data_IF_219374919291
#
_entry.id   IF_219374919291
#
_cell.length_a   1.000
_cell.length_b   1.000
_cell.length_c   1.000
_cell.angle_alpha   90.00
_cell.angle_beta   90.00
_cell.angle_gamma   90.00
#
_symmetry.space_group_name_H-M   'P 1'
#
loop_
_entity.id
_entity.type
_entity.pdbx_description
1 polymer ?
#
# COMPACT_ATOMS: atom_id res chain seq x y z
N UNK A 1 -44.53 -5.07 63.43
CA UNK A 1 -45.51 -3.99 63.16
C UNK A 1 -45.84 -3.68 62.05
N UNK A 2 -46.81 -3.43 61.44
CA UNK A 2 -47.40 -2.27 60.71
C UNK A 2 -46.34 -1.83 59.17
N UNK A 3 -46.71 -2.02 58.11
CA UNK A 3 -48.41 -2.01 56.90
C UNK A 3 -47.87 -2.17 55.72
N UNK A 4 -48.55 -2.75 54.81
CA UNK A 4 -49.19 -2.40 53.75
C UNK A 4 -49.05 -1.84 52.78
N UNK A 5 -49.16 -2.67 51.39
CA UNK A 5 -49.91 -2.70 49.81
C UNK A 5 -50.00 -1.28 49.39
N UNK A 6 -49.95 -1.01 48.56
CA UNK A 6 -50.93 -2.01 46.75
C UNK A 6 -50.39 -1.59 45.80
N UNK A 7 -50.61 -2.66 44.67
CA UNK A 7 -51.34 -2.69 43.90
C UNK A 7 -50.96 -2.07 41.89
N UNK A 8 -50.69 -2.70 41.22
CA UNK A 8 -50.64 -2.23 39.81
C UNK A 8 -50.98 -3.47 38.78
N UNK A 9 -51.86 -4.22 38.83
CA UNK A 9 -52.36 -5.32 37.75
C UNK A 9 -52.18 -4.43 36.36
N UNK A 10 -51.97 -5.41 35.22
CA UNK A 10 -52.35 -5.15 33.83
C UNK A 10 -51.87 -6.25 33.01
N UNK A 11 -52.60 -6.94 32.43
CA UNK A 11 -52.97 -8.33 31.72
C UNK A 11 -52.30 -8.43 30.09
N UNK A 12 -51.82 -9.58 29.75
CA UNK A 12 -51.57 -10.02 28.28
C UNK A 12 -52.57 -9.72 27.24
N UNK A 13 -53.06 -10.01 26.29
CA UNK A 13 -51.60 -10.51 25.41
C UNK A 13 -52.18 -10.09 23.92
N UNK A 14 -50.88 -10.95 22.93
CA UNK A 14 -51.43 -11.50 22.19
C UNK A 14 -51.15 -11.41 20.32
N UNK A 15 -49.99 -12.15 20.19
CA UNK A 15 -49.81 -13.11 18.54
C UNK A 15 -51.12 -12.90 18.21
N UNK A 16 -50.37 -12.32 16.62
CA UNK A 16 -51.37 -12.72 15.63
C UNK A 16 -50.84 -12.73 14.44
N UNK A 17 -50.33 -13.09 13.31
CA UNK A 17 -50.02 -12.88 12.00
C UNK A 17 -51.20 -12.42 11.10
N UNK A 18 -50.79 -10.82 9.96
CA UNK A 18 -50.61 -10.53 8.96
C UNK A 18 -50.26 -10.24 7.99
N UNK A 19 -50.39 -10.84 7.13
CA UNK A 19 -50.56 -10.75 5.25
C UNK A 19 -49.82 -9.90 4.66
N UNK A 20 -49.02 -10.36 3.50
CA UNK A 20 -48.72 -10.07 2.38
C UNK A 20 -49.35 -8.84 1.64
N UNK A 21 -48.70 -8.23 0.73
CA UNK A 21 -49.43 -7.46 -0.20
C UNK A 21 -49.36 -8.10 -1.21
N UNK A 22 -50.59 -8.63 -2.06
CA UNK A 22 -50.75 -8.76 -3.17
C UNK A 22 -51.08 -7.72 -4.11
N UNK A 23 -50.41 -7.47 -5.06
CA UNK A 23 -50.88 -6.52 -6.46
C UNK A 23 -51.64 -5.23 -6.31
N UNK A 24 -50.91 -4.44 -7.58
CA UNK A 24 -50.11 -4.93 -8.45
C UNK A 24 -49.35 -3.29 -9.22
N UNK A 25 -49.09 -2.48 -10.12
CA UNK A 25 -48.47 -1.87 -11.11
C UNK A 25 -49.33 -0.32 -10.72
N UNK A 26 -48.82 0.24 -10.03
CA UNK A 26 -49.81 2.20 -10.22
C UNK A 26 -49.16 2.67 -10.89
N UNK A 27 -49.33 3.19 -12.33
CA UNK A 27 -49.19 4.45 -13.04
C UNK A 27 -47.57 5.16 -12.64
N UNK A 28 -46.20 4.88 -13.78
CA UNK A 28 -45.60 5.57 -13.92
C UNK A 28 -45.19 6.15 -15.37
N UNK A 29 -46.72 6.96 -15.39
CA UNK A 29 -46.60 7.85 -16.83
C UNK A 29 -47.64 9.01 -16.64
N UNK A 30 -46.06 9.90 -16.22
CA UNK A 30 -46.56 11.75 -16.76
C UNK A 30 -45.33 12.00 -15.34
N UNK A 31 -44.51 13.22 -16.64
CA UNK A 31 -43.72 14.00 -16.42
C UNK A 31 -41.86 13.16 -15.77
N UNK A 32 -41.13 13.71 -16.45
CA UNK A 32 -40.44 14.67 -17.43
C UNK A 32 -39.38 14.21 -18.67
N UNK A 33 -39.47 15.00 -19.51
CA UNK A 33 -37.73 15.66 -20.33
C UNK A 33 -38.41 16.79 -20.55
N UNK A 34 -38.23 17.53 -20.07
CA UNK A 34 -37.72 19.05 -20.65
C UNK A 34 -36.84 20.10 -20.22
N UNK A 35 -36.32 19.53 -19.24
CA UNK A 35 -34.66 20.67 -18.75
C UNK A 35 -33.53 20.34 -19.56
N UNK A 36 -33.42 18.70 -19.78
CA UNK A 36 -31.91 18.72 -20.09
C UNK A 36 -31.37 19.28 -21.74
N UNK A 37 -32.62 19.62 -22.28
CA UNK A 37 -32.25 19.83 -23.74
C UNK A 37 -31.63 21.64 -23.57
N UNK A 38 -32.20 22.08 -22.93
CA UNK A 38 -31.74 23.87 -22.53
C UNK A 38 -30.30 24.50 -21.83
N UNK A 39 -29.87 22.93 -21.49
CA UNK A 39 -28.60 23.34 -20.67
C UNK A 39 -27.41 23.01 -21.42
N UNK A 40 -27.38 21.55 -21.93
CA UNK A 40 -26.84 21.25 -23.01
C UNK A 40 -25.83 22.14 -24.08
N UNK A 41 -27.27 23.40 -24.61
CA UNK A 41 -26.59 24.41 -25.62
C UNK A 41 -25.93 25.34 -25.00
N UNK A 42 -26.29 25.53 -23.26
CA UNK A 42 -25.33 26.84 -22.97
C UNK A 42 -24.27 26.58 -22.80
N UNK A 43 -23.55 25.12 -21.99
CA UNK A 43 -22.17 24.69 -21.85
C UNK A 43 -21.16 24.39 -23.26
N UNK A 44 -21.77 23.77 -24.09
CA UNK A 44 -20.98 23.98 -25.41
C UNK A 44 -20.48 24.98 -25.80
N UNK A 45 -21.34 26.58 -25.86
CA UNK A 45 -20.68 28.06 -26.35
C UNK A 45 -19.63 28.14 -25.45
N UNK A 46 -19.62 28.07 -24.13
CA UNK A 46 -18.61 28.42 -22.74
C UNK A 46 -17.70 27.45 -23.07
N UNK A 47 -17.69 26.55 -23.25
CA UNK A 47 -16.44 25.47 -23.47
C UNK A 47 -15.46 25.63 -25.13
N UNK A 48 -15.88 25.52 -25.76
CA UNK A 48 -15.25 26.39 -27.56
C UNK A 48 -14.61 27.81 -27.06
N UNK A 49 -15.46 28.49 -26.49
CA UNK A 49 -14.80 29.84 -26.12
C UNK A 49 -13.50 29.59 -25.25
N UNK A 50 -13.62 29.07 -24.46
CA UNK A 50 -12.42 28.49 -23.10
C UNK A 50 -11.35 27.99 -23.79
N UNK A 51 -11.57 27.28 -24.59
CA UNK A 51 -10.32 26.05 -25.39
C UNK A 51 -10.04 26.88 -26.42
N UNK A 52 -10.33 27.86 -27.27
CA UNK A 52 -9.79 29.07 -27.87
C UNK A 52 -8.74 29.94 -27.03
N UNK A 53 -8.95 30.46 -26.74
CA UNK A 53 -8.14 31.16 -25.23
C UNK A 53 -6.92 30.48 -24.38
N UNK A 54 -6.99 28.72 -24.35
CA UNK A 54 -5.79 27.87 -23.94
C UNK A 54 -5.42 28.01 -25.18
N UNK A 55 -5.90 27.53 -26.69
CA UNK A 55 -4.83 27.78 -27.49
C UNK A 55 -4.11 28.74 -28.14
N UNK A 56 -5.01 30.12 -27.94
CA UNK A 56 -3.59 31.42 -28.34
C UNK A 56 -2.90 31.21 -27.09
N UNK A 57 -2.99 31.56 -26.07
CA UNK A 57 -2.11 31.38 -25.23
C UNK A 57 -0.27 30.45 -25.44
N UNK A 58 -0.76 29.25 -25.94
CA UNK A 58 0.29 28.38 -26.59
C UNK A 58 0.91 28.80 -27.74
N UNK A 59 0.55 29.85 -28.44
CA UNK A 59 0.87 30.57 -29.68
C UNK A 59 2.01 31.44 -29.04
N UNK A 60 3.47 31.28 -28.77
CA UNK A 60 4.29 31.84 -28.86
C UNK A 60 4.69 32.75 -27.79
N UNK A 61 5.53 32.30 -26.75
CA UNK A 61 6.97 32.98 -26.28
C UNK A 61 7.79 32.76 -27.25
N UNK A 62 8.27 33.95 -27.58
CA UNK A 62 9.61 34.12 -28.01
C UNK A 62 10.24 34.07 -26.97
N UNK A 63 10.64 33.67 -26.24
CA UNK A 63 11.38 32.95 -25.23
C UNK A 63 12.40 32.23 -26.20
N UNK A 64 14.09 32.93 -26.37
CA UNK A 64 14.71 32.14 -27.28
C UNK A 64 14.71 30.92 -26.96
N UNK A 65 15.59 30.30 -28.15
CA UNK A 65 16.39 28.78 -27.43
C UNK A 65 16.98 28.63 -26.26
N UNK A 66 16.41 28.27 -25.52
CA UNK A 66 16.68 28.60 -23.89
C UNK A 66 17.62 27.31 -23.88
N UNK A 67 19.05 27.39 -24.06
CA UNK A 67 20.23 26.29 -23.75
C UNK A 67 19.54 25.51 -23.19
N UNK A 68 19.27 25.70 -21.69
CA UNK A 68 18.76 24.94 -20.45
C UNK A 68 17.68 23.91 -20.78
N UNK A 69 16.62 24.65 -21.38
CA UNK A 69 15.56 23.88 -22.36
C UNK A 69 16.24 22.59 -23.29
N UNK A 70 16.60 22.92 -23.78
CA UNK A 70 17.12 21.58 -25.21
C UNK A 70 17.99 20.85 -24.16
N UNK A 71 18.95 21.26 -23.12
CA UNK A 71 19.67 20.44 -22.26
C UNK A 71 18.62 19.43 -21.91
N UNK A 72 17.23 19.86 -20.68
CA UNK A 72 16.47 19.37 -19.92
C UNK A 72 15.64 18.15 -20.86
N UNK A 73 15.66 18.85 -22.11
CA UNK A 73 14.94 17.53 -23.16
C UNK A 73 15.50 16.26 -23.63
N UNK A 74 17.39 16.93 -23.69
CA UNK A 74 18.28 15.84 -24.16
C UNK A 74 18.33 14.64 -23.09
N UNK A 75 18.66 15.56 -21.43
CA UNK A 75 18.75 14.58 -20.48
C UNK A 75 17.76 13.63 -19.80
N UNK A 76 16.81 14.12 -19.99
CA UNK A 76 15.36 13.61 -20.08
C UNK A 76 14.62 12.41 -19.92
N UNK A 77 15.13 11.79 -21.09
CA UNK A 77 14.66 10.39 -21.38
C UNK A 77 15.53 9.50 -20.54
N UNK A 78 17.01 9.99 -20.04
CA UNK A 78 18.26 9.32 -19.41
C UNK A 78 17.77 9.30 -17.75
N UNK A 79 17.42 10.49 -17.80
CA UNK A 79 17.40 10.38 -15.94
C UNK A 79 16.49 9.22 -15.30
N UNK A 80 15.51 9.02 -16.27
CA UNK A 80 14.18 8.06 -15.82
C UNK A 80 14.35 6.59 -15.31
N UNK A 81 15.14 6.17 -16.26
CA UNK A 81 15.71 4.83 -16.02
C UNK A 81 17.03 4.69 -14.97
N UNK A 82 18.20 5.85 -14.97
CA UNK A 82 18.81 5.93 -13.69
C UNK A 82 18.20 6.00 -12.61
N UNK A 83 17.67 6.94 -12.07
CA UNK A 83 16.37 7.13 -11.21
C UNK A 83 15.96 5.95 -10.67
N UNK A 84 15.45 4.82 -11.28
CA UNK A 84 14.85 3.99 -11.00
C UNK A 84 15.86 2.73 -10.88
N UNK A 85 16.92 3.00 -11.21
CA UNK A 85 18.00 1.47 -11.22
C UNK A 85 18.20 2.22 -9.91
N UNK A 86 18.44 3.30 -9.30
CA UNK A 86 19.20 3.83 -8.35
C UNK A 86 18.00 3.85 -7.15
N UNK A 87 16.59 3.44 -6.74
CA UNK A 87 16.01 3.05 -6.04
C UNK A 87 16.14 1.83 -5.92
N UNK A 88 16.38 0.84 -7.17
CA UNK A 88 16.23 -0.75 -7.44
C UNK A 88 17.46 -1.22 -6.33
N UNK A 89 18.73 -0.54 -6.96
CA UNK A 89 19.70 -1.25 -6.28
C UNK A 89 20.07 -0.61 -4.09
N UNK A 90 19.31 0.69 -4.28
CA UNK A 90 18.60 0.78 -2.91
C UNK A 90 18.24 0.15 -2.22
N UNK A 91 17.14 -0.60 -2.07
CA UNK A 91 16.25 -1.22 -2.16
C UNK A 91 16.92 -2.72 -1.45
N UNK A 92 17.77 -3.18 -2.58
CA UNK A 92 18.65 -4.59 -2.53
C UNK A 92 19.64 -4.23 -1.27
N UNK A 93 20.62 -2.78 -1.49
CA UNK A 93 21.67 -2.83 -0.19
C UNK A 93 20.41 -2.72 1.03
N UNK A 94 19.54 -1.93 1.26
CA UNK A 94 18.55 -2.19 2.82
C UNK A 94 18.35 -3.41 2.66
N UNK A 95 18.00 -4.82 2.31
CA UNK A 95 17.26 -5.77 2.27
C UNK A 95 18.67 -6.87 2.59
N UNK A 96 19.87 -6.46 1.82
CA UNK A 96 20.76 -7.38 1.98
C UNK A 96 21.35 -6.84 3.76
N UNK A 97 21.71 -5.45 3.91
CA UNK A 97 22.00 -5.06 5.03
C UNK A 97 21.27 -5.24 6.38
N UNK A 98 19.84 -5.45 6.24
CA UNK A 98 18.65 -6.06 7.50
C UNK A 98 18.86 -7.57 7.07
N UNK A 99 19.19 -8.32 6.59
CA UNK A 99 19.57 -10.09 6.46
C UNK A 99 20.62 -10.22 7.08
N UNK A 100 22.13 -9.67 6.69
CA UNK A 100 23.24 -9.76 7.77
C UNK A 100 23.26 -9.38 9.18
N UNK A 101 22.25 -8.35 9.56
CA UNK A 101 22.44 -7.88 10.83
C UNK A 101 21.51 -9.04 11.72
N UNK A 102 20.45 -9.34 10.94
CA UNK A 102 19.34 -10.39 11.78
C UNK A 102 20.08 -11.49 11.35
N UNK A 103 21.31 -12.36 10.46
CA UNK A 103 21.96 -13.77 10.93
C UNK A 103 22.71 -13.31 12.22
N UNK A 104 23.69 -12.29 11.78
CA UNK A 104 24.99 -12.67 12.80
C UNK A 104 24.95 -11.65 14.00
N UNK A 105 23.53 -10.67 14.42
CA UNK A 105 24.11 -9.48 14.96
C UNK A 105 23.14 -10.59 16.28
N UNK A 106 23.76 -10.77 17.52
CA UNK A 106 23.29 -11.30 18.84
C UNK A 106 23.29 -10.21 19.90
N UNK A 107 23.03 -9.06 19.75
CA UNK A 107 22.93 -7.57 20.49
C UNK A 107 21.56 -8.05 20.33
N UNK A 108 20.76 -7.81 21.27
CA UNK A 108 18.96 -7.45 21.49
C UNK A 108 18.65 -6.11 21.14
N UNK A 109 19.48 -5.04 21.13
CA UNK A 109 19.21 -3.42 21.12
C UNK A 109 19.17 -3.68 19.35
N UNK A 110 19.87 -3.77 18.74
CA UNK A 110 20.28 -3.81 17.36
C UNK A 110 19.32 -4.67 16.57
N UNK A 111 18.21 -5.64 17.36
CA UNK A 111 17.43 -6.36 16.96
C UNK A 111 16.62 -5.78 16.66
N UNK A 112 16.04 -5.18 18.06
CA UNK A 112 15.12 -4.72 18.75
C UNK A 112 15.22 -3.09 17.87
N UNK A 113 15.64 -2.33 17.41
CA UNK A 113 16.03 -1.34 16.38
C UNK A 113 15.82 -2.07 15.00
N UNK A 114 16.20 -2.96 14.45
CA UNK A 114 15.91 -3.67 13.63
C UNK A 114 14.12 -3.77 13.21
N UNK A 115 13.54 -4.29 14.37
CA UNK A 115 12.38 -4.59 14.39
C UNK A 115 11.26 -3.21 14.68
N UNK A 116 11.71 -2.28 15.07
CA UNK A 116 11.08 -0.50 14.73
C UNK A 116 11.16 -0.55 13.24
N UNK A 117 11.96 -0.92 12.64
CA UNK A 117 12.56 -0.16 11.25
C UNK A 117 11.39 -1.06 10.24
N UNK A 118 11.30 -2.55 10.51
CA UNK A 118 11.05 -3.58 9.74
C UNK A 118 9.16 -2.95 10.13
N UNK A 119 8.79 -2.98 11.22
CA UNK A 119 7.14 -2.19 11.57
C UNK A 119 7.03 -1.02 10.82
N UNK A 120 7.88 -0.52 10.74
CA UNK A 120 7.37 1.36 9.82
C UNK A 120 7.29 0.97 8.58
N UNK A 121 8.40 0.18 7.87
CA UNK A 121 8.61 -0.22 6.30
C UNK A 121 6.90 -1.18 6.18
N UNK A 122 6.85 -2.06 7.20
CA UNK A 122 5.36 -2.96 7.12
C UNK A 122 4.22 -1.96 6.66
N UNK A 123 3.60 -1.00 8.16
CA UNK A 123 2.83 -0.25 8.00
C UNK A 123 3.26 1.06 6.79
N UNK A 124 4.07 1.55 6.52
CA UNK A 124 4.40 2.01 4.95
C UNK A 124 4.09 1.25 4.11
N UNK A 125 4.25 -0.12 3.81
CA UNK A 125 3.36 -0.62 3.17
C UNK A 125 1.80 -0.70 3.03
N UNK A 126 1.57 -1.43 4.08
CA UNK A 126 0.10 -1.21 4.43
C UNK A 126 -0.67 0.46 3.84
N UNK A 127 0.22 1.55 4.15
CA UNK A 127 -0.91 2.78 4.09
C UNK A 127 -0.57 3.42 2.67
N UNK A 128 0.29 2.92 1.82
CA UNK A 128 0.88 3.24 0.45
C UNK A 128 0.28 2.22 -0.12
N UNK A 129 -0.23 1.15 0.17
CA UNK A 129 -0.61 -0.37 -0.57
C UNK A 129 0.86 -0.82 -1.47
N UNK A 130 1.58 -0.62 -1.30
CA UNK A 130 3.13 -0.87 -1.85
C UNK A 130 4.06 -0.34 -1.39
N UNK A 131 5.42 -1.12 -1.40
CA UNK A 131 6.37 -0.53 -0.18
C UNK A 131 6.99 0.69 -0.90
N UNK A 132 7.30 2.03 -0.49
CA UNK A 132 7.37 3.46 -0.94
C UNK A 132 8.58 2.66 -2.17
N UNK A 133 9.50 2.55 -2.20
CA UNK A 133 10.71 2.11 -2.87
C UNK A 133 10.47 1.67 -4.33
N UNK A 134 9.40 0.62 -4.05
CA UNK A 134 8.79 -0.11 -5.45
C UNK A 134 7.89 0.61 -6.06
N UNK A 135 7.23 1.72 -5.44
CA UNK A 135 6.27 2.97 -6.04
C UNK A 135 7.10 2.97 -6.78
N UNK A 136 8.53 4.34 -6.32
CA UNK A 136 9.47 4.76 -7.32
C UNK A 136 10.01 3.90 -8.69
N UNK A 137 10.82 2.90 -7.96
CA UNK A 137 10.60 1.59 -8.92
C UNK A 137 9.78 1.65 -10.07
N UNK A 138 8.54 1.25 -10.09
CA UNK A 138 7.39 1.11 -11.07
C UNK A 138 7.35 2.48 -11.63
N UNK A 139 7.72 3.79 -10.88
CA UNK A 139 7.51 5.12 -11.74
C UNK A 139 8.08 5.27 -13.04
N UNK A 140 9.66 4.94 -12.76
CA UNK A 140 10.83 5.42 -13.18
C UNK A 140 11.19 4.32 -13.84
N UNK A 141 11.01 3.00 -13.63
CA UNK A 141 11.39 1.97 -14.73
C UNK A 141 10.34 0.80 -15.20
N UNK A 142 9.38 1.15 -14.70
CA UNK A 142 8.13 0.67 -15.26
C UNK A 142 7.99 -1.03 -14.68
N UNK A 143 9.10 -1.65 -14.58
CA UNK A 143 9.24 -3.06 -13.48
C UNK A 143 9.52 -2.87 -12.00
N UNK A 144 9.20 -3.86 -11.24
CA UNK A 144 9.21 -3.87 -10.19
C UNK A 144 10.46 -4.99 -9.61
N UNK A 145 11.73 -4.68 -8.94
CA UNK A 145 12.40 -5.84 -8.71
C UNK A 145 11.80 -7.12 -7.96
N UNK A 146 10.39 -6.93 -7.37
CA UNK A 146 9.31 -8.00 -6.73
C UNK A 146 9.25 -8.50 -8.24
N UNK A 147 8.54 -8.11 -9.15
CA UNK A 147 7.92 -8.98 -10.07
C UNK A 147 9.30 -9.85 -10.59
N UNK A 148 10.59 -9.06 -11.04
CA UNK A 148 12.23 -9.90 -11.29
C UNK A 148 11.92 -11.33 -10.57
N UNK A 149 12.21 -10.89 -9.51
CA UNK A 149 11.88 -12.06 -8.04
C UNK A 149 10.59 -13.15 -8.47
N UNK A 150 10.16 -12.67 -8.60
CA UNK A 150 8.77 -13.96 -9.16
C UNK A 150 8.98 -14.92 -10.06
N UNK A 151 9.70 -14.18 -11.43
CA UNK A 151 10.05 -14.64 -12.63
C UNK A 151 10.99 -15.75 -11.99
N UNK A 152 12.08 -15.22 -11.34
CA UNK A 152 12.94 -16.07 -10.75
C UNK A 152 12.83 -17.32 -9.90
N UNK A 153 11.62 -17.25 -9.17
CA UNK A 153 10.50 -18.51 -8.71
C UNK A 153 10.37 -19.10 -9.31
N UNK A 154 9.53 -18.99 -10.05
CA UNK A 154 8.77 -19.21 -11.50
C UNK A 154 9.58 -20.39 -11.97
N UNK A 155 10.96 -19.46 -12.51
CA UNK A 155 11.94 -20.79 -12.89
C UNK A 155 12.50 -21.87 -12.08
N UNK A 156 12.50 -21.55 -10.91
CA UNK A 156 12.31 -22.50 -9.66
C UNK A 156 11.67 -23.55 -9.81
N UNK A 157 10.62 -23.55 -10.41
CA UNK A 157 9.49 -24.57 -10.27
C UNK A 157 8.55 -24.50 -8.93
N UNK A 158 8.78 -23.18 -7.92
CA UNK A 158 8.19 -23.23 -7.20
C UNK A 158 6.84 -22.35 -7.51
N UNK A 159 5.34 -23.52 -7.32
CA UNK A 159 4.37 -22.87 -7.58
C UNK A 159 4.10 -22.03 -6.39
N UNK A 160 3.78 -20.70 -6.96
CA UNK A 160 3.16 -19.57 -6.07
C UNK A 160 2.18 -18.87 -6.69
N UNK A 161 1.10 -19.13 -6.25
CA UNK A 161 -0.44 -19.05 -6.79
C UNK A 161 -0.83 -17.69 -6.36
N UNK A 162 0.02 -16.37 -5.42
CA UNK A 162 -0.89 -15.60 -5.36
C UNK A 162 0.08 -14.05 -6.67
N UNK A 163 -0.62 -13.56 -7.58
CA UNK A 163 -0.58 -12.90 -8.77
C UNK A 163 -0.12 -11.13 -8.11
N UNK A 164 -0.61 -11.19 -7.09
CA UNK A 164 -1.11 -9.28 -6.16
C UNK A 164 0.25 -9.53 -5.77
N UNK A 165 1.48 -8.05 -6.09
CA UNK A 165 2.64 -8.31 -6.13
C UNK A 165 2.17 -7.39 -4.37
N UNK A 166 1.33 -6.82 -4.26
CA UNK A 166 1.11 -6.06 -2.45
C UNK A 166 1.12 -7.40 -1.71
N UNK A 167 0.36 -8.49 -1.69
CA UNK A 167 0.06 -9.55 -1.22
C UNK A 167 1.35 -10.34 -0.80
N UNK A 168 2.65 -10.42 -1.52
CA UNK A 168 3.79 -11.19 -1.57
C UNK A 168 4.64 -10.33 -0.74
N UNK A 169 4.34 -8.76 -0.69
CA UNK A 169 5.28 -7.92 -0.54
C UNK A 169 4.98 -7.90 0.95
N UNK A 170 3.51 -7.72 1.65
CA UNK A 170 3.34 -8.26 2.87
C UNK A 170 3.82 -9.72 3.31
N UNK A 171 3.46 -10.58 2.74
CA UNK A 171 3.58 -11.88 3.32
C UNK A 171 5.08 -12.01 3.08
N UNK A 172 6.29 -11.45 2.88
CA UNK A 172 8.04 -11.18 3.08
C UNK A 172 7.62 -10.36 4.64
N UNK A 173 7.42 -9.58 4.26
CA UNK A 173 7.68 -8.58 5.73
C UNK A 173 7.34 -9.00 6.43
N UNK A 174 6.13 -9.58 6.96
CA UNK A 174 5.46 -10.51 7.78
C UNK A 174 6.10 -11.59 8.17
N UNK A 175 6.86 -12.11 7.06
CA UNK A 175 7.57 -13.24 7.32
C UNK A 175 9.35 -12.79 8.30
N UNK A 176 9.14 -12.03 7.90
CA UNK A 176 10.57 -11.36 8.61
C UNK A 176 10.52 -10.62 10.00
N UNK A 177 9.40 -10.18 10.02
CA UNK A 177 8.81 -9.24 11.15
C UNK A 177 8.65 -10.78 12.29
N UNK A 178 8.33 -11.75 12.10
CA UNK A 178 8.14 -12.58 12.57
C UNK A 178 9.47 -13.81 13.07
N UNK A 179 10.18 -13.75 12.03
CA UNK A 179 11.64 -13.99 12.61
C UNK A 179 12.47 -13.67 13.12
N UNK A 180 12.40 -11.96 13.55
CA UNK A 180 13.18 -11.00 13.91
C UNK A 180 12.65 -11.53 15.29
N UNK A 181 10.93 -11.37 15.43
CA UNK A 181 10.68 -11.34 16.66
C UNK A 181 10.96 -12.65 17.29
N UNK A 182 10.88 -13.91 16.67
CA UNK A 182 11.07 -14.93 17.67
C UNK A 182 12.87 -15.20 17.60
N UNK A 183 13.60 -14.60 16.97
CA UNK A 183 15.43 -14.37 17.46
C UNK A 183 15.44 -13.72 18.35
N UNK A 184 14.72 -12.58 18.98
CA UNK A 184 14.60 -11.87 20.07
C UNK A 184 14.13 -12.31 21.31
N UNK A 185 13.19 -13.32 21.19
CA UNK A 185 12.40 -14.15 21.93
C UNK A 185 13.74 -15.66 22.60
N UNK A 186 13.88 -15.93 21.56
CA UNK A 186 15.17 -17.24 21.62
C UNK A 186 16.42 -16.29 22.50
N UNK A 187 17.23 -15.46 21.88
CA UNK A 187 17.87 -14.74 22.38
C UNK A 187 17.80 -14.02 24.40
N UNK A 188 16.56 -13.64 24.41
CA UNK A 188 15.73 -13.76 25.83
C UNK A 188 15.78 -14.41 26.96
N UNK A 189 15.17 -15.66 26.15
CA UNK A 189 14.80 -16.91 26.84
C UNK A 189 16.23 -17.42 27.15
N UNK A 190 17.11 -17.64 26.42
CA UNK A 190 18.51 -18.23 26.69
C UNK A 190 19.30 -16.87 27.55
N UNK A 191 19.04 -15.73 27.40
CA UNK A 191 19.38 -15.28 28.83
C UNK A 191 19.09 -15.54 30.29
N UNK A 192 18.04 -15.70 30.24
CA UNK A 192 17.01 -16.01 30.90
C UNK A 192 17.47 -17.85 32.06
N UNK A 193 17.72 -18.51 31.08
CA UNK A 193 18.00 -20.18 31.54
C UNK A 193 19.71 -20.14 31.70
N UNK A 194 20.48 -18.97 31.73
CA UNK A 194 21.76 -18.88 31.75
C UNK A 194 22.85 -19.35 30.83
N UNK A 195 22.06 -19.72 29.46
CA UNK A 195 23.09 -20.88 28.15
C UNK A 195 23.46 -19.82 27.90
N UNK A 196 24.74 -19.86 27.94
CA UNK A 196 25.65 -18.98 26.76
C UNK A 196 25.51 -19.47 25.61
N UNK A 197 25.15 -19.30 24.76
CA UNK A 197 25.58 -19.43 23.18
C UNK A 197 27.18 -18.48 22.95
N UNK A 198 27.75 -19.04 22.87
CA UNK A 198 29.31 -18.52 22.61
C UNK A 198 29.22 -19.64 20.98
N UNK A 199 29.11 -18.51 20.29
CA UNK A 199 29.45 -18.47 18.63
C UNK A 199 31.03 -18.28 18.53
N UNK A 200 31.63 -19.48 19.69
CA UNK A 200 33.30 -19.27 19.25
C UNK A 200 33.73 -19.45 17.52
N UNK A 201 33.47 -18.00 17.02
CA UNK A 201 34.33 -17.79 15.85
C UNK A 201 35.55 -18.04 16.19
N UNK A 202 36.33 -19.21 16.13
CA UNK A 202 37.71 -19.56 16.09
C UNK A 202 38.82 -18.62 14.92
N UNK A 203 38.96 -17.22 15.71
CA UNK A 203 40.20 -16.44 14.83
C UNK A 203 41.13 -17.56 14.85
N UNK A 204 41.58 -17.75 13.59
CA UNK A 204 42.93 -18.37 12.92
C UNK A 204 44.27 -17.57 13.81
N UNK A 205 44.49 -18.66 14.83
CA UNK A 205 46.53 -17.96 15.01
C UNK A 205 47.01 -18.23 13.79
N UNK A 206 47.66 -16.46 13.35
CA UNK A 206 48.67 -16.55 12.53
C UNK A 206 49.88 -17.06 13.41
#
# INVERSE_FOLDING_TARGET
MSKQKDSGQRNEPRNGPRNEPRNGPRNEQRNEPRNEKRDAKRNEKRDAKRNEKTKEREKKSPLGENIVRNISNFIQPYIQPVLGMYYGILHIIIMCIGSIILLFDTNIYHLLVLLIIVTLDGIACVILHNCPLTILERKYLGTSIVGTHMFLYQNMNVCYTCDHEYEITLEFIFNMAALLTSKIFLLIVSKLFCIEFTVSFATPTR
#
